data_IF_480316204207
#
_entry.id   IF_480316204207
#
_cell.length_a   1.000
_cell.length_b   1.000
_cell.length_c   1.000
_cell.angle_alpha   90.00
_cell.angle_beta   90.00
_cell.angle_gamma   90.00
#
_symmetry.space_group_name_H-M   'P 1'
#
loop_
_entity.id
_entity.type
_entity.pdbx_description
1 polymer ?
#
# COMPACT_ATOMS: atom_id res chain seq x y z
N UNK A 1 -75.41 21.88 -80.12
CA UNK A 1 -75.08 20.66 -80.36
C UNK A 1 -74.55 19.98 -79.23
N UNK A 2 -75.07 18.75 -78.78
CA UNK A 2 -74.82 18.38 -77.45
C UNK A 2 -73.79 17.60 -77.30
N UNK A 3 -72.99 17.24 -76.24
CA UNK A 3 -72.72 16.22 -75.68
C UNK A 3 -72.93 16.17 -73.98
N UNK A 4 -73.05 15.22 -73.28
CA UNK A 4 -73.09 14.59 -71.64
C UNK A 4 -71.65 14.46 -71.60
N UNK A 5 -71.36 14.41 -70.24
CA UNK A 5 -70.74 13.97 -69.84
C UNK A 5 -70.74 13.52 -68.17
N UNK A 6 -70.93 12.07 -68.01
CA UNK A 6 -71.11 11.56 -66.67
C UNK A 6 -69.96 11.36 -65.64
N UNK A 7 -70.46 11.78 -64.59
CA UNK A 7 -69.29 12.23 -62.95
C UNK A 7 -69.19 10.58 -62.76
N UNK A 8 -68.65 9.97 -62.23
CA UNK A 8 -68.26 8.75 -61.32
C UNK A 8 -67.39 9.16 -60.21
N UNK A 9 -68.69 8.97 -59.03
CA UNK A 9 -67.79 8.89 -58.33
C UNK A 9 -67.10 8.13 -57.22
N UNK A 10 -65.77 7.81 -57.33
CA UNK A 10 -65.08 7.21 -56.47
C UNK A 10 -65.17 7.33 -55.09
N UNK A 11 -65.68 6.00 -54.23
CA UNK A 11 -65.46 5.94 -52.91
C UNK A 11 -63.97 5.72 -52.90
N UNK A 12 -63.50 6.70 -51.58
CA UNK A 12 -62.17 5.87 -51.53
C UNK A 12 -62.31 5.63 -49.77
N UNK A 13 -62.56 4.10 -50.13
CA UNK A 13 -61.74 3.51 -48.69
C UNK A 13 -60.51 4.05 -47.67
N UNK A 14 -60.39 4.58 -46.83
CA UNK A 14 -59.67 5.07 -45.48
C UNK A 14 -59.05 3.67 -44.70
N UNK A 15 -57.87 3.11 -44.63
CA UNK A 15 -57.62 1.77 -44.01
C UNK A 15 -56.81 2.83 -42.97
N UNK A 16 -57.67 2.59 -42.03
CA UNK A 16 -56.64 3.28 -40.60
C UNK A 16 -55.52 1.38 -40.28
N UNK A 17 -54.11 1.68 -40.20
CA UNK A 17 -53.69 0.81 -39.59
C UNK A 17 -53.81 1.02 -37.98
N UNK A 18 -54.27 0.49 -37.38
CA UNK A 18 -53.78 0.23 -35.76
C UNK A 18 -52.43 -0.06 -35.60
N UNK A 19 -51.45 0.29 -35.72
CA UNK A 19 -49.92 -0.10 -35.75
C UNK A 19 -50.37 -0.20 -34.05
N UNK A 20 -50.30 -1.54 -33.36
CA UNK A 20 -50.04 -2.43 -32.54
C UNK A 20 -48.35 -1.71 -31.52
N UNK A 21 -48.02 -0.51 -30.48
CA UNK A 21 -46.79 -0.60 -30.39
C UNK A 21 -46.58 -1.27 -28.84
N UNK A 22 -46.43 -2.39 -29.14
CA UNK A 22 -46.08 -3.46 -27.93
C UNK A 22 -44.72 -2.44 -27.36
N UNK A 23 -44.72 -1.86 -26.67
CA UNK A 23 -44.04 -1.45 -25.48
C UNK A 23 -43.31 -2.34 -24.62
N UNK A 24 -42.00 -2.94 -24.56
CA UNK A 24 -41.57 -3.90 -24.14
C UNK A 24 -40.89 -3.00 -23.09
N UNK A 25 -41.77 -3.45 -21.66
CA UNK A 25 -41.38 -3.15 -20.57
C UNK A 25 -40.22 -3.77 -20.08
N UNK A 26 -38.85 -2.42 -20.28
CA UNK A 26 -37.51 -3.00 -19.65
C UNK A 26 -37.75 -3.32 -18.25
N UNK A 27 -37.54 -4.84 -18.06
CA UNK A 27 -37.49 -5.44 -16.88
C UNK A 27 -36.88 -4.43 -15.13
N UNK A 28 -37.38 -4.11 -14.82
CA UNK A 28 -36.49 -2.95 -13.35
C UNK A 28 -35.55 -4.28 -12.89
N UNK A 29 -34.40 -3.26 -12.37
CA UNK A 29 -33.11 -4.54 -12.32
C UNK A 29 -33.99 -5.15 -11.05
N UNK A 30 -33.83 -6.55 -11.02
CA UNK A 30 -33.74 -7.22 -9.60
C UNK A 30 -32.98 -6.77 -8.51
N UNK A 31 -33.68 -6.01 -7.15
CA UNK A 31 -32.85 -5.87 -6.08
C UNK A 31 -31.85 -6.46 -5.71
N UNK A 32 -30.60 -6.14 -5.78
CA UNK A 32 -29.30 -7.21 -5.21
C UNK A 32 -29.97 -7.70 -3.77
N UNK A 33 -28.81 -8.66 -3.68
CA UNK A 33 -28.97 -9.67 -2.70
C UNK A 33 -27.57 -9.59 -1.36
N UNK A 34 -28.27 -8.44 -0.39
CA UNK A 34 -27.17 -8.43 0.79
C UNK A 34 -25.85 -9.09 0.76
N UNK A 35 -24.84 -9.09 0.95
CA UNK A 35 -23.90 -9.92 0.88
C UNK A 35 -22.56 -8.78 1.55
N UNK A 36 -21.89 -9.59 2.56
CA UNK A 36 -21.01 -8.72 3.55
C UNK A 36 -19.63 -9.53 2.87
N UNK A 37 -18.96 -8.82 2.74
CA UNK A 37 -17.43 -9.03 2.56
C UNK A 37 -16.52 -8.19 3.62
N UNK A 38 -15.75 -8.71 4.39
CA UNK A 38 -14.48 -8.79 5.07
C UNK A 38 -13.29 -8.86 4.49
N UNK A 39 -12.44 -7.91 4.57
CA UNK A 39 -10.97 -7.89 3.88
C UNK A 39 -10.20 -7.38 4.84
N UNK A 40 -8.97 -7.92 4.92
CA UNK A 40 -7.53 -8.09 5.71
C UNK A 40 -6.46 -7.58 4.87
N UNK A 41 -5.76 -6.88 5.16
CA UNK A 41 -4.49 -6.85 4.72
C UNK A 41 -3.35 -7.08 5.67
N UNK A 42 -2.54 -8.01 5.84
CA UNK A 42 -1.40 -8.58 6.84
C UNK A 42 0.32 -8.18 6.77
N UNK A 43 0.71 -7.80 6.86
CA UNK A 43 2.80 -7.88 6.69
C UNK A 43 2.51 -9.48 6.16
N UNK A 44 2.97 -9.84 5.09
CA UNK A 44 3.83 -11.19 5.13
C UNK A 44 4.89 -11.45 6.57
N UNK A 45 4.34 -12.45 7.34
CA UNK A 45 5.20 -12.56 8.15
C UNK A 45 4.93 -11.70 9.73
N UNK A 46 3.73 -10.85 9.61
CA UNK A 46 4.02 -9.77 10.20
C UNK A 46 2.17 -9.75 10.86
N UNK A 47 2.08 -8.62 11.27
CA UNK A 47 0.34 -8.41 11.87
C UNK A 47 -0.47 -8.08 10.65
N UNK A 48 -1.48 -7.32 11.24
CA UNK A 48 -2.51 -7.08 10.27
C UNK A 48 -2.07 -5.36 10.43
N UNK A 49 -2.15 -4.85 9.31
CA UNK A 49 -1.55 -3.12 9.28
C UNK A 49 -2.87 -2.17 9.57
N UNK A 50 -2.66 -1.77 10.63
CA UNK A 50 -3.80 -1.33 11.93
C UNK A 50 -3.36 0.06 11.72
N UNK A 51 -4.17 0.94 12.68
CA UNK A 51 -4.18 2.66 12.47
C UNK A 51 -2.85 3.10 12.95
N UNK A 52 -1.50 2.48 13.41
CA UNK A 52 -0.42 2.66 13.62
C UNK A 52 0.76 2.84 12.40
N UNK A 53 0.31 2.20 11.35
CA UNK A 53 0.69 2.78 9.88
C UNK A 53 -0.25 3.06 8.84
N UNK A 54 -1.25 3.69 9.79
CA UNK A 54 -2.59 4.17 8.55
C UNK A 54 -3.33 3.26 8.03
N UNK A 55 -3.36 1.76 8.28
CA UNK A 55 -4.38 0.81 7.71
C UNK A 55 -3.44 0.84 6.16
N UNK A 56 -4.62 -0.02 5.50
CA UNK A 56 -4.49 0.05 4.15
C UNK A 56 -5.65 0.36 3.05
N UNK A 57 -5.75 0.90 2.10
CA UNK A 57 -6.83 1.02 0.82
C UNK A 57 -6.85 -0.31 0.22
N UNK A 58 -8.31 -0.58 0.67
CA UNK A 58 -9.19 -1.78 -0.45
C UNK A 58 -9.76 -1.08 -1.45
N UNK A 59 -9.79 -1.96 -2.43
CA UNK A 59 -10.91 -1.64 -3.54
C UNK A 59 -11.33 -2.94 -4.08
N UNK A 60 -12.66 -3.24 -4.00
CA UNK A 60 -13.50 -4.19 -4.66
C UNK A 60 -13.67 -4.48 -6.16
N UNK A 61 -13.66 -4.82 -7.26
CA UNK A 61 -13.40 -4.62 -7.79
C UNK A 61 -14.19 -5.68 -9.08
N UNK A 62 -15.57 -5.30 -9.87
CA UNK A 62 -16.00 -6.73 -10.82
C UNK A 62 -15.05 -6.90 -11.69
N UNK A 63 -14.66 -7.65 -12.35
CA UNK A 63 -13.70 -8.36 -13.63
C UNK A 63 -14.14 -8.56 -14.52
N UNK A 64 -15.91 -8.23 -14.63
CA UNK A 64 -16.87 -8.61 -15.91
C UNK A 64 -16.88 -7.45 -16.15
N UNK A 65 -16.93 -6.18 -15.54
CA UNK A 65 -17.47 -4.62 -15.84
C UNK A 65 -16.52 -3.83 -15.79
N UNK A 66 -15.11 -4.19 -14.54
CA UNK A 66 -14.60 -3.26 -14.16
C UNK A 66 -15.11 -2.38 -13.23
N UNK A 67 -16.17 -2.36 -12.71
CA UNK A 67 -16.92 -1.82 -11.79
C UNK A 67 -16.61 -1.84 -10.39
N UNK A 68 -15.91 -0.21 -9.46
CA UNK A 68 -15.87 -0.40 -8.29
C UNK A 68 -16.95 -0.55 -7.56
N UNK A 69 -16.83 -2.25 -6.71
CA UNK A 69 -17.95 -2.02 -6.20
C UNK A 69 -18.30 -1.89 -4.34
N UNK A 70 -16.84 -1.56 -4.24
CA UNK A 70 -16.80 -0.80 -2.41
C UNK A 70 -15.32 -0.53 -2.68
N UNK A 71 -15.13 0.27 -1.95
CA UNK A 71 -13.50 0.90 -1.49
C UNK A 71 -13.66 1.60 -0.66
N UNK A 72 -12.54 1.81 0.53
CA UNK A 72 -12.13 1.96 1.45
C UNK A 72 -10.56 2.06 1.96
N UNK A 73 -10.89 2.18 3.93
CA UNK A 73 -9.30 1.98 4.39
C UNK A 73 -10.00 0.83 5.16
N UNK A 74 -8.93 0.21 5.39
CA UNK A 74 -8.85 -0.96 6.52
C UNK A 74 -8.36 -0.12 7.72
N UNK A 75 -8.76 -0.28 8.83
CA UNK A 75 -8.78 0.58 10.60
C UNK A 75 -9.04 -0.53 11.62
N UNK A 76 -8.48 -0.11 12.58
CA UNK A 76 -8.25 -1.01 13.91
C UNK A 76 -6.95 -1.73 13.88
N UNK A 77 -6.98 -2.49 14.94
CA UNK A 77 -5.18 -2.61 15.61
C UNK A 77 -4.57 -3.72 14.94
N UNK A 78 -3.38 -3.84 15.27
CA UNK A 78 -2.46 -4.62 14.51
C UNK A 78 -2.89 -6.13 14.51
N UNK A 79 -4.11 -6.76 15.49
CA UNK A 79 -4.25 -7.81 16.22
C UNK A 79 -4.05 -8.15 17.35
N UNK A 80 -4.07 -9.40 17.65
CA UNK A 80 -3.38 -10.44 19.08
C UNK A 80 -2.11 -10.88 18.35
N UNK A 81 -0.77 -10.98 18.82
CA UNK A 81 0.75 -11.21 18.55
C UNK A 81 0.63 -12.81 18.98
N UNK A 82 -0.04 -12.87 20.44
CA UNK A 82 0.20 -14.52 20.43
C UNK A 82 -0.69 -15.66 19.57
N UNK A 83 -1.68 -14.84 18.90
CA UNK A 83 -2.65 -15.44 18.15
C UNK A 83 -2.05 -15.61 16.08
N UNK A 84 -1.31 -14.69 16.46
CA UNK A 84 -1.22 -14.46 14.34
C UNK A 84 0.59 -14.95 15.03
N UNK A 85 1.36 -14.62 15.52
CA UNK A 85 2.67 -15.34 15.74
C UNK A 85 2.80 -16.38 16.01
N UNK A 86 2.77 -16.84 17.44
CA UNK A 86 3.21 -17.45 18.25
C UNK A 86 2.49 -18.54 18.51
N UNK A 87 1.30 -18.76 18.07
CA UNK A 87 0.15 -20.29 18.59
C UNK A 87 0.34 -20.83 17.42
N UNK A 88 0.85 -21.93 17.10
CA UNK A 88 0.32 -23.11 15.89
C UNK A 88 -0.54 -23.12 15.83
N UNK A 89 -0.95 -23.06 14.17
CA UNK A 89 -2.58 -22.73 13.50
C UNK A 89 -3.05 -24.22 13.34
N UNK A 90 -4.27 -24.19 13.59
CA UNK A 90 -5.13 -25.26 12.82
C UNK A 90 -6.06 -24.94 11.40
N UNK A 91 -6.06 -25.57 10.08
CA UNK A 91 -6.64 -24.98 9.35
C UNK A 91 -7.84 -24.41 9.05
N UNK A 92 -8.77 -24.56 10.28
CA UNK A 92 -9.75 -24.08 10.23
C UNK A 92 -9.71 -22.67 11.66
N UNK A 93 -9.13 -22.22 11.86
CA UNK A 93 -8.51 -21.39 13.07
C UNK A 93 -9.23 -19.99 12.32
N UNK A 94 -9.61 -19.26 13.20
CA UNK A 94 -9.54 -17.88 13.09
C UNK A 94 -9.07 -16.79 13.50
N UNK A 95 -7.64 -15.97 13.56
CA UNK A 95 -6.30 -15.94 13.89
C UNK A 95 -6.80 -14.49 13.94
N UNK A 96 -7.25 -13.85 12.39
CA UNK A 96 -7.45 -12.27 12.44
C UNK A 96 -8.51 -11.66 12.71
N UNK A 97 -9.50 -12.22 13.09
CA UNK A 97 -10.65 -12.08 13.71
C UNK A 97 -10.76 -11.58 14.78
N UNK A 98 -9.91 -11.41 15.89
CA UNK A 98 -10.10 -11.19 16.95
C UNK A 98 -10.51 -9.52 17.33
N UNK A 99 -11.01 -9.04 18.48
CA UNK A 99 -11.36 -7.53 18.60
C UNK A 99 -10.77 -6.58 18.91
N UNK A 100 -11.53 -6.09 17.94
CA UNK A 100 -10.55 -4.77 18.09
C UNK A 100 -9.71 -4.68 16.42
N UNK A 101 -9.04 -5.91 15.57
CA UNK A 101 -8.21 -6.34 14.35
C UNK A 101 -8.84 -5.44 13.15
N UNK A 102 -7.87 -4.60 12.75
CA UNK A 102 -8.08 -3.82 11.52
C UNK A 102 -8.25 -4.84 10.54
N UNK A 103 -9.60 -4.12 9.95
CA UNK A 103 -10.28 -4.78 8.83
C UNK A 103 -11.10 -3.43 8.19
N UNK A 104 -11.16 -3.94 6.75
CA UNK A 104 -12.13 -3.05 5.62
C UNK A 104 -13.60 -4.08 5.57
N UNK A 105 -14.89 -3.85 5.75
CA UNK A 105 -16.16 -4.30 5.93
C UNK A 105 -16.58 -3.85 4.60
N UNK A 106 -17.52 -4.13 4.10
CA UNK A 106 -18.41 -3.61 2.79
C UNK A 106 -19.90 -4.53 2.80
N UNK A 107 -20.89 -4.24 2.61
CA UNK A 107 -22.43 -5.08 1.95
C UNK A 107 -22.26 -4.59 0.42
N UNK A 108 -22.02 -5.75 -0.34
CA UNK A 108 -21.91 -5.39 -1.82
C UNK A 108 -23.88 -5.94 -2.24
N UNK A 109 -24.31 -5.22 -2.56
CA UNK A 109 -25.77 -5.48 -3.45
C UNK A 109 -25.66 -6.50 -5.11
N UNK A 110 -25.57 -8.08 -4.70
CA UNK A 110 -24.93 -8.90 -5.49
C UNK A 110 -26.50 -9.26 -6.15
N UNK A 111 -26.79 -9.45 -7.47
CA UNK A 111 -27.85 -10.08 -8.36
C UNK A 111 -27.25 -11.70 -9.04
N UNK A 112 -26.22 -12.03 -9.18
CA UNK A 112 -25.53 -13.01 -9.77
C UNK A 112 -24.05 -13.59 -8.88
N UNK A 113 -24.09 -14.52 -9.21
CA UNK A 113 -22.49 -14.73 -8.75
C UNK A 113 -21.92 -13.99 -9.68
N UNK A 114 -20.64 -13.63 -8.48
CA UNK A 114 -19.75 -12.53 -9.57
C UNK A 114 -18.12 -12.44 -9.15
N UNK A 115 -17.52 -12.47 -9.92
CA UNK A 115 -15.94 -12.56 -9.88
C UNK A 115 -15.48 -11.71 -9.47
N UNK A 116 -14.82 -11.44 -8.41
CA UNK A 116 -14.32 -9.85 -8.00
C UNK A 116 -12.50 -9.87 -7.87
N UNK A 117 -11.83 -8.95 -8.09
CA UNK A 117 -10.65 -8.41 -8.06
C UNK A 117 -10.68 -7.51 -6.70
N UNK A 118 -9.91 -8.00 -5.77
CA UNK A 118 -10.00 -7.58 -3.90
C UNK A 118 -8.61 -7.42 -3.66
N UNK A 119 -8.43 -5.85 -3.86
CA UNK A 119 -6.70 -4.95 -3.56
C UNK A 119 -7.06 -4.67 -2.47
N UNK A 120 -5.26 -4.90 -1.90
CA UNK A 120 -5.25 -4.26 -0.55
C UNK A 120 -3.70 -3.12 -1.10
N UNK A 121 -3.63 -2.09 -0.37
CA UNK A 121 -2.51 -1.25 -1.04
C UNK A 121 -2.43 -0.52 0.19
N UNK A 122 -0.75 -0.66 1.16
CA UNK A 122 -0.78 -0.13 2.40
C UNK A 122 1.02 -0.61 2.72
N UNK A 123 1.56 0.16 3.73
CA UNK A 123 0.77 0.81 5.07
C UNK A 123 1.21 2.04 4.38
N UNK A 124 -0.47 2.97 4.76
CA UNK A 124 -0.84 4.37 4.25
C UNK A 124 -0.16 5.15 4.70
N UNK A 125 0.87 5.36 5.42
CA UNK A 125 1.50 6.08 6.59
C UNK A 125 2.95 6.69 6.18
N UNK A 126 3.65 5.05 5.25
CA UNK A 126 4.31 5.32 4.87
C UNK A 126 4.93 4.83 3.30
N UNK A 127 4.86 5.94 2.37
CA UNK A 127 4.55 5.95 1.17
C UNK A 127 5.91 5.49 0.81
N UNK A 128 6.74 5.25 0.98
CA UNK A 128 8.20 4.61 0.19
C UNK A 128 7.67 3.06 0.48
N UNK A 129 7.20 2.65 1.52
CA UNK A 129 7.12 1.35 2.13
C UNK A 129 5.98 0.81 1.45
N UNK A 130 4.78 1.74 0.90
CA UNK A 130 3.41 1.06 0.45
C UNK A 130 3.77 -0.46 -0.83
N UNK A 131 3.00 -0.99 -0.84
CA UNK A 131 3.01 -2.23 -1.41
C UNK A 131 1.62 -2.91 -1.71
N UNK A 132 1.52 -3.58 -2.66
CA UNK A 132 -0.29 -3.74 -3.10
C UNK A 132 0.35 -5.26 -3.40
N UNK A 133 -0.99 -5.82 -2.69
CA UNK A 133 -1.32 -7.51 -2.84
C UNK A 133 -2.90 -7.43 -3.75
N UNK A 134 -3.42 -8.33 -4.28
CA UNK A 134 -4.49 -8.44 -5.03
C UNK A 134 -4.83 -9.95 -4.61
N UNK A 135 -6.27 -10.24 -4.81
CA UNK A 135 -6.45 -11.56 -4.93
C UNK A 135 -7.98 -12.11 -5.62
N UNK A 136 -8.41 -12.96 -6.72
CA UNK A 136 -9.67 -13.09 -7.38
C UNK A 136 -10.35 -14.06 -6.59
N UNK A 137 -11.79 -13.31 -6.50
CA UNK A 137 -12.50 -14.36 -5.38
C UNK A 137 -13.89 -14.47 -6.14
N UNK A 138 -14.71 -15.29 -6.60
CA UNK A 138 -16.12 -15.47 -6.97
C UNK A 138 -17.02 -15.58 -5.26
N UNK A 139 -17.75 -13.97 -5.68
CA UNK A 139 -18.66 -13.85 -4.21
C UNK A 139 -19.85 -14.34 -5.38
N UNK A 140 -21.09 -15.26 -3.90
CA UNK A 140 -22.30 -15.45 -4.16
C UNK A 140 -23.05 -14.79 -3.53
N UNK A 141 -24.46 -14.14 -4.05
CA UNK A 141 -25.06 -13.71 -3.28
C UNK A 141 -25.91 -14.25 -2.47
N UNK A 142 -25.71 -13.08 -0.98
CA UNK A 142 -26.19 -13.94 0.15
C UNK A 142 -24.92 -14.77 1.13
N UNK A 143 -24.18 -15.17 0.33
CA UNK A 143 -23.21 -16.02 1.04
C UNK A 143 -22.06 -14.80 1.93
N UNK A 144 -22.14 -14.40 2.75
CA UNK A 144 -21.18 -13.61 3.34
C UNK A 144 -20.19 -14.21 3.77
N UNK A 145 -19.38 -13.40 3.65
CA UNK A 145 -17.75 -13.60 3.80
C UNK A 145 -16.71 -13.16 5.31
N UNK A 146 -16.87 -13.31 6.23
CA UNK A 146 -16.72 -13.66 7.57
C UNK A 146 -16.11 -13.86 8.63
N UNK A 147 -15.48 -13.60 9.82
CA UNK A 147 -14.16 -14.10 10.33
C UNK A 147 -12.99 -13.28 10.17
N UNK A 148 -11.88 -14.34 9.71
CA UNK A 148 -10.69 -13.72 9.14
C UNK A 148 -11.07 -12.81 7.65
N UNK A 149 -12.33 -13.22 7.17
CA UNK A 149 -12.36 -12.75 5.48
C UNK A 149 -11.66 -13.30 4.69
N UNK A 150 -11.38 -11.75 3.87
CA UNK A 150 -10.09 -11.84 2.51
C UNK A 150 -9.21 -11.98 3.06
N UNK A 151 -7.80 -12.31 3.16
CA UNK A 151 -6.69 -12.08 3.73
C UNK A 151 -5.67 -11.93 2.51
N UNK A 152 -5.45 -10.41 2.56
CA UNK A 152 -4.32 -10.26 1.42
C UNK A 152 -2.77 -9.89 2.13
N UNK A 153 -2.09 -10.57 1.77
CA UNK A 153 -0.71 -10.04 2.24
C UNK A 153 0.24 -9.78 1.44
N UNK A 154 1.04 -8.50 1.92
CA UNK A 154 1.90 -7.88 1.35
C UNK A 154 3.34 -8.01 1.79
N UNK A 155 4.34 -8.25 1.09
CA UNK A 155 5.71 -7.83 1.70
C UNK A 155 6.41 -6.62 1.67
N UNK A 156 7.32 -6.77 2.36
CA UNK A 156 8.30 -5.60 2.71
C UNK A 156 8.29 -5.51 4.11
N UNK A 157 9.52 -4.85 4.26
CA UNK A 157 9.83 -3.49 5.63
C UNK A 157 9.76 -2.60 5.19
N UNK A 158 9.36 -1.69 6.61
CA UNK A 158 9.71 0.18 6.72
C UNK A 158 10.78 0.25 6.90
N UNK A 159 11.90 0.94 6.28
CA UNK A 159 13.12 1.42 6.29
C UNK A 159 13.13 3.26 6.34
N UNK A 160 13.15 4.05 7.30
CA UNK A 160 13.55 5.30 7.69
C UNK A 160 14.68 5.43 8.01
N UNK A 161 15.27 6.24 7.21
CA UNK A 161 16.71 7.06 7.24
C UNK A 161 16.10 8.43 8.76
N UNK A 162 16.37 8.54 9.87
CA UNK A 162 16.31 9.18 10.66
C UNK A 162 17.36 10.28 11.19
N UNK A 163 18.50 10.24 10.51
CA UNK A 163 19.75 10.80 10.80
C UNK A 163 20.79 10.48 9.75
N UNK A 164 21.04 11.92 8.78
CA UNK A 164 21.21 13.04 9.38
C UNK A 164 19.94 13.58 8.33
N UNK A 165 19.31 14.32 8.60
CA UNK A 165 18.25 14.83 8.78
C UNK A 165 18.62 15.72 7.22
N UNK A 166 17.65 16.74 6.44
CA UNK A 166 17.83 17.32 5.29
C UNK A 166 17.77 18.57 5.65
N UNK A 167 17.71 19.64 6.44
CA UNK A 167 17.70 20.59 7.10
C UNK A 167 19.17 21.38 7.09
N UNK A 168 20.10 20.75 6.80
CA UNK A 168 21.66 20.96 6.55
C UNK A 168 22.27 20.07 5.59
N UNK A 169 23.11 20.96 4.78
CA UNK A 169 23.96 20.28 3.72
C UNK A 169 25.63 19.25 4.77
N UNK A 170 25.88 18.29 4.28
CA UNK A 170 26.10 17.45 4.33
C UNK A 170 28.00 18.00 4.03
N UNK A 171 28.93 18.24 5.17
CA UNK A 171 30.28 19.00 4.92
C UNK A 171 31.15 17.45 3.97
N UNK A 172 31.66 17.92 2.78
CA UNK A 172 33.24 17.21 2.51
C UNK A 172 34.50 16.55 3.02
N UNK A 173 34.40 15.66 3.91
CA UNK A 173 35.25 14.87 4.49
C UNK A 173 34.96 15.08 6.15
N UNK A 174 33.44 15.22 6.34
CA UNK A 174 33.16 15.51 7.76
C UNK A 174 32.84 13.58 7.88
N UNK A 175 33.23 13.37 9.04
CA UNK A 175 31.81 12.28 9.84
C UNK A 175 30.68 12.35 9.60
N UNK A 176 30.21 11.03 9.34
CA UNK A 176 28.82 11.43 9.28
C UNK A 176 27.88 9.76 10.20
N UNK A 177 27.31 10.17 11.25
CA UNK A 177 26.83 9.40 11.79
C UNK A 177 25.34 9.00 11.47
N UNK A 178 24.67 7.91 10.71
CA UNK A 178 23.78 7.25 10.10
C UNK A 178 22.65 6.65 10.97
N UNK A 179 21.61 7.04 11.63
CA UNK A 179 20.77 6.12 11.82
C UNK A 179 19.26 5.69 11.14
N UNK A 180 19.08 4.67 11.23
CA UNK A 180 17.91 4.20 10.58
C UNK A 180 17.18 3.22 11.21
N UNK A 181 15.56 3.30 11.19
CA UNK A 181 14.67 2.25 11.84
C UNK A 181 14.03 1.45 10.83
N UNK A 182 14.23 0.17 11.61
CA UNK A 182 13.80 -1.01 10.70
C UNK A 182 12.57 -1.73 11.08
N UNK A 183 11.68 -1.75 10.73
CA UNK A 183 9.71 -2.15 11.26
C UNK A 183 9.43 -3.54 10.52
N UNK A 184 8.39 -3.93 10.72
CA UNK A 184 7.42 -4.99 9.46
C UNK A 184 6.65 -4.26 9.25
N UNK A 185 6.01 -4.33 7.90
CA UNK A 185 5.02 -3.75 7.53
C UNK A 185 3.60 -3.44 8.67
N UNK A 186 3.49 -4.03 9.84
CA UNK A 186 2.76 -3.47 10.78
C UNK A 186 3.08 -2.55 11.55
N UNK A 187 4.59 -2.03 11.77
CA UNK A 187 4.91 -1.06 11.97
C UNK A 187 5.19 -1.51 13.73
N UNK A 188 5.35 -2.84 13.68
CA UNK A 188 6.20 -4.24 14.47
C UNK A 188 7.71 -3.90 14.30
N UNK A 189 8.73 -3.90 15.70
CA UNK A 189 9.65 -3.45 16.06
C UNK A 189 10.52 -5.02 15.50
N UNK A 190 11.89 -4.35 14.67
CA UNK A 190 12.74 -5.23 13.97
C UNK A 190 14.17 -4.78 15.54
N UNK A 191 14.09 -6.22 16.00
CA UNK A 191 15.17 -6.04 17.21
C UNK A 191 15.82 -7.08 17.37
N UNK A 192 17.19 -7.03 18.13
CA UNK A 192 17.82 -8.41 18.55
C UNK A 192 17.02 -9.18 19.56
N UNK A 193 16.59 -10.74 19.18
CA UNK A 193 16.09 -11.19 19.92
C UNK A 193 14.61 -10.81 20.43
N UNK A 194 14.19 -10.24 19.20
CA UNK A 194 12.72 -10.28 19.73
C UNK A 194 11.90 -10.73 18.69
N UNK A 195 10.63 -10.73 18.34
CA UNK A 195 9.48 -11.48 17.83
C UNK A 195 10.11 -11.36 16.14
N UNK A 196 10.64 -9.95 15.53
CA UNK A 196 11.65 -10.26 14.11
C UNK A 196 12.70 -9.59 14.58
N UNK A 197 13.23 -10.84 14.60
CA UNK A 197 15.37 -10.81 15.15
C UNK A 197 15.98 -10.36 14.07
N UNK A 198 16.34 -9.08 14.26
CA UNK A 198 17.26 -8.64 13.53
C UNK A 198 18.80 -9.26 13.09
N UNK A 199 18.88 -10.19 13.80
CA UNK A 199 20.17 -11.38 13.24
C UNK A 199 19.86 -11.67 12.39
N UNK A 200 18.64 -11.89 12.06
CA UNK A 200 17.95 -12.84 11.03
C UNK A 200 17.55 -12.42 9.51
N UNK A 201 18.18 -11.15 9.34
CA UNK A 201 18.17 -9.85 8.81
C UNK A 201 19.04 -9.53 7.92
N UNK A 202 19.35 -8.71 6.70
CA UNK A 202 20.46 -8.11 6.21
C UNK A 202 20.02 -6.66 6.21
N UNK A 203 21.15 -5.84 6.62
CA UNK A 203 20.80 -4.41 6.90
C UNK A 203 22.48 -3.89 6.62
N UNK A 204 22.13 -2.59 5.74
CA UNK A 204 23.60 -2.39 4.96
C UNK A 204 23.04 -0.53 4.25
N UNK A 205 23.93 -0.14 4.20
CA UNK A 205 24.23 1.45 3.92
C UNK A 205 24.72 1.63 2.30
N UNK A 206 24.35 1.95 1.31
CA UNK A 206 25.06 2.38 -0.15
C UNK A 206 25.50 3.97 0.26
N UNK A 207 26.20 4.47 -0.05
CA UNK A 207 26.28 5.89 -0.15
C UNK A 207 26.54 6.10 -1.83
N UNK A 208 26.33 6.75 -2.40
CA UNK A 208 26.20 6.67 -3.90
C UNK A 208 26.42 8.23 -4.36
N UNK A 209 27.21 8.58 -5.22
CA UNK A 209 27.14 9.67 -6.33
C UNK A 209 27.20 9.95 -7.30
N UNK A 210 25.92 10.29 -8.33
CA UNK A 210 26.13 10.51 -9.77
C UNK A 210 25.42 8.78 -9.94
N UNK A 211 24.60 7.85 -9.41
CA UNK A 211 24.28 6.98 -9.41
C UNK A 211 25.93 5.89 -9.39
N UNK A 212 26.57 5.86 -8.78
CA UNK A 212 27.35 5.30 -8.53
C UNK A 212 27.44 4.89 -7.08
N UNK A 213 27.63 3.58 -6.66
CA UNK A 213 28.06 3.54 -5.37
C UNK A 213 29.38 3.59 -5.31
N UNK A 214 30.32 4.37 -3.83
CA UNK A 214 31.05 5.11 -3.31
C UNK A 214 31.73 4.32 -2.36
N UNK A 215 30.49 3.91 -1.42
CA UNK A 215 30.89 3.40 0.04
C UNK A 215 29.64 2.83 0.40
N UNK A 216 30.17 2.19 1.61
CA UNK A 216 29.21 0.66 2.03
C UNK A 216 29.02 1.29 3.86
N UNK A 217 28.01 1.14 4.52
CA UNK A 217 27.53 1.43 5.54
C UNK A 217 27.22 -0.13 6.30
N UNK A 218 27.85 -0.06 7.21
CA UNK A 218 27.83 -1.31 8.13
C UNK A 218 26.82 -0.42 9.57
N UNK A 219 25.48 -1.29 9.61
CA UNK A 219 24.86 -1.03 10.70
C UNK A 219 24.67 -1.71 12.29
N UNK A 220 25.04 -1.40 13.33
CA UNK A 220 24.79 -2.14 14.39
C UNK A 220 23.30 -1.50 15.32
N UNK A 221 22.64 -2.39 15.84
CA UNK A 221 21.86 -1.93 16.84
C UNK A 221 22.08 -1.45 18.19
N UNK A 222 21.16 0.09 17.81
CA UNK A 222 21.57 1.07 19.12
C UNK A 222 20.44 1.43 20.23
N UNK A 223 20.28 0.45 20.71
CA UNK A 223 19.13 1.32 21.64
C UNK A 223 17.54 0.84 21.60
N UNK A 224 17.13 1.38 22.45
CA UNK A 224 15.67 0.90 21.83
C UNK A 224 14.68 1.13 20.43
N UNK A 225 13.82 0.64 20.14
CA UNK A 225 12.90 0.70 19.25
C UNK A 225 13.47 0.29 17.84
N UNK A 226 14.22 -0.65 17.44
CA UNK A 226 14.73 -0.98 16.32
C UNK A 226 15.60 0.02 15.80
N UNK A 227 15.76 0.80 16.35
CA UNK A 227 16.97 1.89 15.67
C UNK A 227 18.43 1.18 15.38
N UNK A 228 18.93 1.06 14.14
CA UNK A 228 20.35 1.01 13.60
C UNK A 228 21.17 2.48 13.52
N UNK A 229 22.52 2.25 14.16
CA UNK A 229 23.37 3.31 13.53
C UNK A 229 24.62 2.76 12.88
N UNK A 230 25.55 3.20 11.91
CA UNK A 230 26.11 3.15 11.19
C UNK A 230 26.87 4.44 11.38
N UNK A 231 28.63 4.08 11.15
CA UNK A 231 28.81 5.54 10.47
C UNK A 231 29.60 5.82 9.19
N UNK A 232 29.88 6.89 8.62
CA UNK A 232 31.10 7.00 7.23
C UNK A 232 31.71 8.42 7.35
N UNK A 233 32.82 8.63 6.88
CA UNK A 233 33.27 9.73 6.28
C UNK A 233 33.40 10.04 4.80
N UNK A 234 32.27 11.17 4.73
CA UNK A 234 32.83 11.53 3.58
C UNK A 234 33.88 11.95 2.70
N UNK A 235 34.43 10.68 1.38
CA UNK A 235 35.65 11.16 0.96
C UNK A 235 35.97 12.24 0.32
N UNK A 236 37.00 12.84 0.99
CA UNK A 236 38.16 14.72 0.54
C UNK A 236 37.77 14.57 -1.06
N UNK A 237 38.09 13.48 -1.50
CA UNK A 237 38.16 13.46 -3.27
C UNK A 237 36.60 14.08 -4.01
N UNK A 238 35.64 14.22 -3.03
CA UNK A 238 34.60 14.42 -3.63
C UNK A 238 34.26 15.77 -3.59
N UNK A 239 35.37 16.68 -3.81
CA UNK A 239 36.00 18.21 -3.60
C UNK A 239 34.99 18.20 -5.44
N UNK A 240 34.36 19.60 -5.38
CA UNK A 240 33.71 20.06 -6.52
C UNK A 240 32.09 18.84 -6.90
N UNK A 241 31.68 17.74 -6.52
CA UNK A 241 30.42 17.53 -6.19
C UNK A 241 29.54 17.86 -5.48
N UNK A 242 28.23 18.62 -5.93
CA UNK A 242 27.25 18.97 -5.24
C UNK A 242 25.84 18.12 -4.59
N UNK A 243 26.50 17.04 -4.78
CA UNK A 243 25.21 15.91 -3.51
C UNK A 243 25.64 14.55 -3.52
N UNK A 244 25.28 14.08 -2.45
CA UNK A 244 25.64 12.77 -1.93
C UNK A 244 24.13 11.79 -1.63
N UNK A 245 23.73 10.85 -1.89
CA UNK A 245 22.70 9.69 -1.88
C UNK A 245 23.61 9.19 -1.19
N UNK A 246 22.44 8.70 -0.10
CA UNK A 246 22.66 7.45 1.46
C UNK A 246 21.33 7.05 0.98
N UNK A 247 21.35 5.94 0.44
CA UNK A 247 20.62 4.51 0.59
C UNK A 247 20.62 3.18 1.63
N UNK A 248 19.60 3.14 2.61
CA UNK A 248 19.70 2.02 3.36
C UNK A 248 18.60 1.12 3.00
N UNK A 249 18.96 -0.30 3.21
CA UNK A 249 18.55 -1.23 2.37
C UNK A 249 18.15 -2.42 3.88
N UNK A 250 17.12 -2.82 4.00
CA UNK A 250 16.79 -4.25 4.83
C UNK A 250 16.40 -4.99 4.05
N UNK A 251 16.80 -6.46 4.44
CA UNK A 251 15.80 -7.64 3.48
C UNK A 251 15.89 -8.56 4.82
N UNK A 252 15.05 -9.64 4.58
CA UNK A 252 14.67 -10.99 5.61
C UNK A 252 15.70 -12.34 4.54
N UNK A 253 16.13 -13.08 5.55
CA UNK A 253 17.60 -13.88 5.00
C UNK A 253 16.98 -14.41 3.89
N UNK A 254 15.22 -14.95 3.24
CA UNK A 254 15.15 -15.31 1.93
C UNK A 254 14.89 -13.88 0.88
N UNK A 255 14.88 -12.57 1.31
CA UNK A 255 14.53 -11.78 0.24
C UNK A 255 13.05 -11.54 -0.08
N UNK A 256 12.37 -12.01 0.85
CA UNK A 256 10.81 -11.80 -0.06
C UNK A 256 10.33 -10.29 0.81
N UNK A 257 10.86 -10.26 2.51
CA UNK A 257 10.62 -8.47 2.70
C UNK A 257 11.88 -8.08 2.78
N UNK A 258 11.80 -7.07 1.58
CA UNK A 258 12.69 -6.03 1.30
C UNK A 258 12.27 -4.91 1.55
N UNK A 259 13.01 -3.45 2.32
CA UNK A 259 13.02 -2.37 2.28
C UNK A 259 13.49 -1.51 2.01
N UNK A 260 13.08 -0.29 1.85
CA UNK A 260 14.27 0.56 1.40
C UNK A 260 13.94 2.13 1.91
N UNK A 261 14.93 2.96 2.27
CA UNK A 261 14.70 4.46 1.85
C UNK A 261 16.16 4.98 1.24
N UNK A 262 16.10 6.10 1.05
CA UNK A 262 16.93 6.81 0.14
C UNK A 262 16.75 8.25 0.71
N UNK A 263 17.65 9.21 1.09
CA UNK A 263 17.93 10.58 0.80
C UNK A 263 18.81 11.06 -0.30
N UNK A 264 18.72 12.41 -0.57
CA UNK A 264 19.92 12.84 -1.52
C UNK A 264 19.84 14.21 -0.57
N UNK A 265 21.23 14.13 -0.19
CA UNK A 265 21.92 15.08 1.05
C UNK A 265 22.97 16.25 0.08
N UNK A 266 22.81 17.58 0.09
CA UNK A 266 23.47 18.52 -0.43
C UNK A 266 24.94 18.33 0.03
N UNK A 267 26.30 18.34 -0.74
CA UNK A 267 26.89 18.16 -0.66
C UNK A 267 27.73 20.21 -0.31
N UNK A 268 28.75 20.36 0.56
CA UNK A 268 29.36 21.56 0.99
C UNK A 268 30.51 21.38 0.79
N UNK A 269 31.65 22.19 0.75
CA UNK A 269 33.13 22.37 0.94
C UNK A 269 32.82 22.47 3.00
N UNK A 270 33.70 21.46 3.66
CA UNK A 270 33.63 20.94 5.24
C UNK A 270 33.63 22.29 5.94
N UNK A 271 34.18 23.95 5.47
CA UNK A 271 33.98 24.97 6.11
C UNK A 271 32.95 25.65 6.24
N UNK A 272 32.34 25.38 4.97
CA UNK A 272 30.52 25.92 4.95
C UNK A 272 29.44 25.11 5.72
N UNK A 273 29.81 23.82 5.76
CA UNK A 273 28.86 22.99 7.26
C UNK A 273 29.18 23.17 8.35
N UNK A 274 29.95 23.95 8.83
CA UNK A 274 30.61 24.41 10.31
C UNK A 274 30.27 26.16 10.57
N UNK A 275 29.90 26.45 11.42
CA UNK A 275 29.78 27.63 12.14
C UNK A 275 31.73 27.98 12.15
N UNK A 276 31.50 29.71 12.25
CA UNK A 276 33.25 29.97 12.91
C UNK A 276 33.56 29.54 14.23
N UNK A 277 33.18 28.85 14.83
CA UNK A 277 33.56 28.17 16.08
C UNK A 277 34.13 26.85 15.93
N UNK A 278 33.75 26.10 14.58
CA UNK A 278 34.42 24.94 14.31
C UNK A 278 32.48 23.96 14.55
N UNK A 279 31.05 24.79 15.22
CA UNK A 279 30.07 23.73 15.12
C UNK A 279 29.44 23.38 13.64
N UNK A 280 28.98 22.36 13.73
CA UNK A 280 27.30 22.34 12.91
C UNK A 280 27.02 23.59 13.06
N UNK A 281 26.52 24.41 11.64
CA UNK A 281 25.64 25.14 11.37
C UNK A 281 24.17 24.19 11.72
N UNK A 282 23.82 25.15 12.57
CA UNK A 282 21.94 25.03 13.25
C UNK A 282 21.09 24.60 12.54
N UNK A 283 20.18 23.87 11.94
CA UNK A 283 19.39 23.86 11.03
C UNK A 283 18.63 25.37 10.89
N UNK A 284 18.55 26.06 9.41
CA UNK A 284 17.55 26.54 9.31
C UNK A 284 15.69 26.58 9.34
N UNK A 285 15.70 27.40 10.31
CA UNK A 285 14.05 27.67 10.88
C UNK A 285 13.44 27.69 9.75
#
# INVERSE_FOLDING_TARGET
MMLKHSGILGAGTLSVFFGLVVALAADAPSPGIPTTVVVRVVGNRAMVLGDAVGGAAVTIKDMATGAVLASGVQTGSGGDLRSIMMTPRQQIEQIYSLKGSASFTATLSLTKPTLVEITGEGPLKFPRAKRRASKTVLLYPGKHVTGDGIVLDINGLIVQIVSPTLDRPLGIGDGLTIRTTVNMMCDCIVEPFGNWDSRMMELYGEVRVDDTVIGHVEFFHQGPKGIFQGDYTIPKWLKGKDRLTLRVVASDAEGINVGYDEITYPLVPWEQSRDATGRDIPPLK
#
